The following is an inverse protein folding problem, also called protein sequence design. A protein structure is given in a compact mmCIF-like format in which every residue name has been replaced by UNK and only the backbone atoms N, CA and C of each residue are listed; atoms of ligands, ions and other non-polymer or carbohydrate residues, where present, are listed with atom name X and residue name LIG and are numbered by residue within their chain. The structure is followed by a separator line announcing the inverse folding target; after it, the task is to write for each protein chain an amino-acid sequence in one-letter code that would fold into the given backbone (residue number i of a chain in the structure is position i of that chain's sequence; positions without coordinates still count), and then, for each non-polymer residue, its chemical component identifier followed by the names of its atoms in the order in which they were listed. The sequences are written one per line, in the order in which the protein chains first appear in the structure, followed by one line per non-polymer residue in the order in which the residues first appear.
data_IF_409891500910
#
_entry.id   IF_409891500910
#
_cell.length_a   1.000
_cell.length_b   1.000
_cell.length_c   1.000
_cell.angle_alpha   90.00
_cell.angle_beta   90.00
_cell.angle_gamma   90.00
#
_symmetry.space_group_name_H-M   'P 1'
#
loop_
_entity.id
_entity.type
_entity.pdbx_description
1 polymer ?
#
# COMPACT_ATOMS: atom_id res chain seq x y z
N UNK A 1 -20.81 -14.47 -20.55
CA UNK A 1 -21.13 -13.83 -18.95
C UNK A 1 -20.25 -12.88 -18.65
N UNK A 2 -20.89 -11.32 -18.76
CA UNK A 2 -20.25 -10.33 -18.82
C UNK A 2 -19.65 -10.16 -17.10
N UNK A 3 -18.32 -10.09 -17.05
CA UNK A 3 -17.74 -9.29 -15.94
C UNK A 3 -18.55 -8.42 -14.90
N UNK A 4 -19.02 -8.37 -13.74
CA UNK A 4 -19.35 -7.36 -13.15
C UNK A 4 -18.52 -6.04 -13.29
N UNK A 5 -17.62 -5.94 -13.01
CA UNK A 5 -16.64 -4.66 -12.90
C UNK A 5 -16.59 -3.84 -14.27
N UNK A 6 -16.48 -5.09 -15.18
CA UNK A 6 -16.68 -4.44 -16.51
C UNK A 6 -17.83 -3.39 -17.09
N UNK A 7 -19.33 -4.20 -16.04
CA UNK A 7 -20.50 -3.77 -16.12
C UNK A 7 -20.67 -2.26 -15.55
N UNK A 8 -19.57 -2.37 -14.40
CA UNK A 8 -19.65 -1.18 -13.26
C UNK A 8 -19.09 0.17 -14.30
N UNK A 9 -18.11 0.10 -15.02
CA UNK A 9 -16.83 0.57 -15.54
C UNK A 9 -17.43 1.36 -16.84
N UNK A 10 -18.58 0.79 -17.51
CA UNK A 10 -19.29 1.12 -18.33
C UNK A 10 -20.49 2.17 -18.22
N UNK A 11 -21.46 2.00 -17.06
CA UNK A 11 -22.13 2.65 -16.44
C UNK A 11 -22.05 3.86 -15.92
N UNK A 12 -20.60 3.59 -14.97
CA UNK A 12 -20.28 4.93 -14.42
C UNK A 12 -19.59 5.90 -15.28
N UNK A 13 -19.26 5.63 -15.99
CA UNK A 13 -18.34 6.45 -17.40
C UNK A 13 -18.63 6.43 -18.56
N UNK A 14 -20.16 6.04 -18.73
CA UNK A 14 -21.02 6.10 -20.16
C UNK A 14 -19.94 6.11 -21.19
N UNK A 15 -19.45 4.49 -20.92
CA UNK A 15 -18.69 3.94 -22.01
C UNK A 15 -19.11 2.71 -22.65
N UNK A 16 -18.88 2.62 -24.10
CA UNK A 16 -19.11 1.42 -24.63
C UNK A 16 -17.89 0.29 -24.14
N UNK A 17 -18.81 -1.17 -24.11
CA UNK A 17 -17.58 -2.23 -23.72
C UNK A 17 -16.49 -2.10 -24.99
N UNK A 18 -15.02 -2.29 -24.90
CA UNK A 18 -14.23 -2.39 -25.67
C UNK A 18 -12.98 -3.48 -25.18
N UNK A 19 -12.38 -3.83 -25.91
CA UNK A 19 -11.46 -4.71 -25.35
C UNK A 19 -10.56 -4.79 -24.52
N UNK A 20 -10.14 -3.70 -24.20
CA UNK A 20 -9.53 -2.81 -23.64
C UNK A 20 -10.10 -2.89 -21.90
N UNK A 21 -10.94 -2.13 -21.42
CA UNK A 21 -11.84 -2.35 -20.83
C UNK A 21 -11.84 -3.83 -20.43
N UNK A 22 -12.40 -4.82 -20.88
CA UNK A 22 -12.63 -6.32 -20.90
C UNK A 22 -11.76 -7.25 -20.67
N UNK A 23 -10.49 -7.00 -20.72
CA UNK A 23 -9.05 -7.33 -20.28
C UNK A 23 -8.78 -6.58 -19.23
N UNK A 24 -8.64 -5.81 -19.20
CA UNK A 24 -7.89 -4.93 -17.87
C UNK A 24 -8.63 -4.69 -16.56
N UNK A 25 -10.08 -5.04 -16.49
CA UNK A 25 -11.44 -5.17 -15.70
C UNK A 25 -11.50 -6.32 -15.63
N UNK A 26 -10.85 -7.50 -16.30
CA UNK A 26 -11.46 -8.77 -16.19
C UNK A 26 -11.04 -9.36 -14.66
N UNK A 27 -11.61 -10.64 -14.32
CA UNK A 27 -11.38 -11.20 -12.91
C UNK A 27 -10.29 -11.97 -12.63
N UNK A 28 -9.81 -12.60 -14.16
CA UNK A 28 -7.89 -13.05 -14.51
C UNK A 28 -7.08 -11.83 -14.02
N UNK A 29 -7.40 -10.57 -14.41
CA UNK A 29 -6.63 -9.43 -14.64
C UNK A 29 -6.50 -8.96 -12.76
N UNK A 30 -8.09 -9.09 -12.50
CA UNK A 30 -7.59 -8.40 -11.14
C UNK A 30 -6.99 -9.10 -10.05
N UNK A 31 -7.33 -10.94 -10.14
CA UNK A 31 -6.63 -11.62 -9.75
C UNK A 31 -5.08 -11.32 -9.64
N UNK A 32 -4.50 -11.45 -10.86
CA UNK A 32 -2.95 -11.27 -11.45
C UNK A 32 -2.17 -10.01 -10.76
N UNK A 33 -3.32 -8.83 -10.66
CA UNK A 33 -3.01 -7.66 -9.88
C UNK A 33 -2.61 -8.07 -8.41
N UNK A 34 -3.72 -8.85 -7.47
CA UNK A 34 -4.00 -9.22 -6.39
C UNK A 34 -2.46 -9.83 -5.61
N UNK A 35 -2.38 -10.85 -6.48
CA UNK A 35 -1.63 -11.64 -7.12
C UNK A 35 0.24 -11.23 -6.20
N UNK A 36 0.45 -10.43 -7.24
CA UNK A 36 1.89 -9.59 -7.63
C UNK A 36 1.74 -8.82 -6.62
N UNK A 37 1.34 -7.91 -5.96
CA UNK A 37 0.60 -6.66 -4.86
C UNK A 37 1.07 -7.52 -3.85
N UNK A 38 0.40 -8.71 -3.18
CA UNK A 38 0.89 -9.85 -2.39
C UNK A 38 2.52 -10.50 -2.04
N UNK A 39 2.60 -10.78 -2.70
CA UNK A 39 3.95 -11.14 -3.54
C UNK A 39 4.96 -9.70 -3.19
N UNK A 40 4.62 -8.36 -3.70
CA UNK A 40 5.67 -7.80 -3.19
C UNK A 40 5.60 -7.01 -1.71
N UNK A 41 4.37 -6.91 -1.39
CA UNK A 41 4.36 -6.71 0.01
C UNK A 41 5.00 -7.75 0.84
N UNK A 42 5.20 -9.06 0.56
CA UNK A 42 6.14 -9.95 1.58
C UNK A 42 7.12 -10.17 1.37
N UNK A 43 7.53 -9.71 -0.09
CA UNK A 43 9.20 -9.31 -0.28
C UNK A 43 9.46 -8.31 0.43
N UNK A 44 8.97 -6.96 0.04
CA UNK A 44 9.80 -5.84 1.00
C UNK A 44 9.04 -5.45 2.35
N UNK A 45 8.19 -6.37 3.04
CA UNK A 45 7.97 -6.30 4.52
C UNK A 45 8.22 -7.46 5.64
N UNK A 46 8.48 -8.54 4.64
CA UNK A 46 8.41 -10.06 5.88
C UNK A 46 6.86 -10.50 6.06
N UNK A 47 5.99 -9.74 5.91
CA UNK A 47 4.51 -9.79 6.14
C UNK A 47 3.40 -10.58 4.88
N UNK A 48 3.07 -12.16 5.47
CA UNK A 48 2.00 -12.26 4.23
C UNK A 48 0.33 -11.57 4.69
N UNK A 49 0.45 -10.94 3.84
CA UNK A 49 -0.92 -10.02 3.71
C UNK A 49 -2.16 -11.19 2.94
N UNK A 50 -3.54 -10.90 3.36
CA UNK A 50 -4.62 -11.32 2.37
C UNK A 50 -4.93 -10.53 1.68
N UNK A 51 -5.72 -10.56 -0.11
CA UNK A 51 -6.50 -10.19 -0.78
C UNK A 51 -7.32 -8.71 -0.61
N UNK A 52 -6.81 -7.85 -0.83
CA UNK A 52 -7.84 -6.66 -0.81
C UNK A 52 -9.19 -6.54 -1.35
N UNK A 53 -10.01 -5.80 -0.90
CA UNK A 53 -11.25 -5.67 -1.40
C UNK A 53 -11.30 -5.61 -2.71
N UNK A 54 -12.00 -6.61 -3.46
CA UNK A 54 -12.43 -5.82 -5.37
C UNK A 54 -12.82 -4.75 -5.45
N UNK A 55 -13.46 -4.23 -4.68
CA UNK A 55 -14.25 -2.90 -4.62
C UNK A 55 -13.53 -1.74 -4.62
N UNK A 56 -12.24 -1.75 -3.66
CA UNK A 56 -11.16 -0.45 -2.91
C UNK A 56 -10.08 -1.21 -4.57
N UNK A 57 -9.90 -2.52 -5.15
CA UNK A 57 -9.17 -2.75 -6.20
C UNK A 57 -9.47 -2.14 -7.11
N UNK A 58 -10.97 -2.13 -7.75
CA UNK A 58 -11.69 -1.71 -8.81
C UNK A 58 -11.69 -0.30 -8.87
N UNK A 59 -11.76 0.76 -7.16
CA UNK A 59 -11.72 2.24 -7.45
C UNK A 59 -10.29 2.54 -7.73
N UNK A 60 -9.03 2.15 -7.63
CA UNK A 60 -7.92 2.48 -7.78
C UNK A 60 -7.48 1.78 -8.98
N UNK A 61 -8.34 1.01 -9.60
CA UNK A 61 -7.87 0.33 -11.90
C UNK A 61 -8.65 1.67 -12.17
N UNK A 62 -9.86 1.72 -11.66
CA UNK A 62 -10.78 2.89 -12.28
C UNK A 62 -9.74 4.18 -12.61
N UNK A 63 -9.71 4.66 -11.57
CA UNK A 63 -8.62 5.64 -11.60
C UNK A 63 -7.26 5.71 -12.13
N UNK A 64 -6.68 4.52 -12.55
CA UNK A 64 -5.87 4.42 -13.47
C UNK A 64 -6.34 4.42 -14.98
N UNK A 65 -7.66 3.86 -14.72
CA UNK A 65 -7.62 3.71 -16.68
C UNK A 65 -8.05 4.77 -16.88
N UNK A 66 -8.77 5.65 -16.14
CA UNK A 66 -9.68 7.06 -16.33
C UNK A 66 -8.62 8.37 -16.90
N UNK A 67 -7.54 7.89 -16.08
CA UNK A 67 -6.49 9.04 -15.68
C UNK A 67 -4.84 8.53 -17.37
N UNK A 68 -4.74 7.22 -17.52
CA UNK A 68 -3.48 6.87 -18.00
C UNK A 68 -3.91 5.70 -19.44
N UNK A 69 -5.15 5.87 -19.67
CA UNK A 69 -5.48 4.96 -20.93
C UNK A 69 -5.20 5.75 -22.27
N UNK A 70 -5.04 4.72 -23.54
CA UNK A 70 -4.68 5.25 -24.71
C UNK A 70 -5.77 5.07 -25.78
N UNK A 71 -5.58 5.80 -26.75
CA UNK A 71 -6.84 5.16 -27.99
C UNK A 71 -6.45 4.02 -28.28
N UNK A 72 -5.19 3.45 -28.52
CA UNK A 72 -4.74 2.45 -29.06
C UNK A 72 -4.74 0.94 -28.57
N UNK A 73 -5.72 0.18 -28.69
CA UNK A 73 -5.73 -0.77 -28.00
C UNK A 73 -4.04 -1.63 -28.14
N UNK A 74 -3.50 -2.40 -27.61
CA UNK A 74 -2.56 -3.07 -27.59
C UNK A 74 -2.15 -4.00 -26.12
N UNK A 75 -2.07 -5.38 -25.91
CA UNK A 75 -1.44 -6.42 -24.54
C UNK A 75 -0.36 -5.22 -24.33
N UNK A 76 0.14 -4.76 -24.31
CA UNK A 76 1.65 -3.80 -23.43
C UNK A 76 0.71 -2.94 -22.59
N UNK A 77 -0.75 -2.14 -23.52
CA UNK A 77 -1.14 -1.27 -22.48
C UNK A 77 -1.72 -1.80 -21.05
N UNK A 78 -2.68 -2.99 -21.20
CA UNK A 78 -3.23 -3.74 -20.42
C UNK A 78 -2.34 -4.14 -19.05
N UNK A 79 -0.73 -4.04 -19.57
CA UNK A 79 0.10 -4.33 -18.51
C UNK A 79 0.83 -3.12 -18.23
N UNK A 80 1.20 -2.33 -18.67
CA UNK A 80 1.46 -0.89 -18.77
C UNK A 80 0.12 0.00 -17.83
N UNK A 81 -0.97 -0.32 -17.24
CA UNK A 81 -1.67 0.17 -16.46
C UNK A 81 -2.35 -0.80 -15.26
N UNK A 82 -1.50 -1.93 -15.13
CA UNK A 82 -1.49 -3.04 -14.15
C UNK A 82 -0.20 -2.27 -13.63
N UNK A 83 1.00 -2.09 -14.26
CA UNK A 83 2.30 -1.44 -13.54
C UNK A 83 1.73 -0.33 -13.05
N UNK A 84 1.15 0.49 -13.20
CA UNK A 84 0.67 1.74 -12.60
C UNK A 84 -0.31 1.97 -11.22
N UNK A 85 -1.47 0.72 -11.85
CA UNK A 85 -1.84 0.14 -10.50
C UNK A 85 -1.12 -0.29 -9.41
N UNK A 86 -0.01 -1.22 -9.39
CA UNK A 86 0.75 -1.57 -8.75
C UNK A 86 1.67 -0.62 -8.05
N UNK A 87 1.81 0.49 -8.40
CA UNK A 87 2.52 1.37 -8.31
C UNK A 87 2.04 2.64 -7.45
N UNK A 88 0.80 2.64 -7.63
CA UNK A 88 -0.62 3.15 -6.23
C UNK A 88 -0.85 2.32 -4.90
N UNK A 89 -0.48 0.95 -5.58
CA UNK A 89 -1.47 -0.08 -4.45
C UNK A 89 -0.19 -0.27 -3.49
N UNK A 90 1.33 -0.25 -3.67
CA UNK A 90 1.93 -1.10 -2.77
C UNK A 90 2.37 0.30 -1.75
N UNK A 91 2.59 1.45 -1.82
CA UNK A 91 3.20 2.58 -0.99
C UNK A 91 1.87 2.57 0.39
N UNK A 92 0.95 2.38 -0.40
CA UNK A 92 -0.58 2.20 0.42
C UNK A 92 -0.67 1.27 1.70
N UNK A 93 -0.49 -0.26 0.89
CA UNK A 93 -0.54 -1.21 1.66
C UNK A 93 0.62 -1.85 2.57
N UNK A 94 1.65 -1.13 1.49
CA UNK A 94 2.76 -1.52 2.61
C UNK A 94 2.87 -0.45 3.96
N UNK A 95 2.05 1.01 3.83
CA UNK A 95 1.94 1.78 4.96
C UNK A 95 1.18 1.05 6.04
N UNK A 96 0.00 0.14 5.16
CA UNK A 96 -1.18 -0.17 6.48
C UNK A 96 -0.38 -1.20 7.54
N UNK A 97 0.18 -2.01 6.50
CA UNK A 97 1.07 -3.42 6.83
C UNK A 97 1.99 -2.71 8.61
N UNK A 98 2.52 -2.02 8.26
CA UNK A 98 3.62 -1.45 9.25
C UNK A 98 2.84 -0.99 10.70
N UNK A 99 1.72 0.10 10.19
CA UNK A 99 1.31 0.59 10.76
C UNK A 99 -0.07 -0.51 12.07
N UNK A 100 -0.05 -1.75 11.36
CA UNK A 100 -0.84 -2.58 11.65
C UNK A 100 -0.32 -3.47 12.77
N UNK A 101 1.07 -3.75 12.57
CA UNK A 101 1.97 -4.43 13.08
C UNK A 101 3.14 -3.39 14.12
N UNK A 102 2.63 -1.89 13.94
CA UNK A 102 3.22 -1.45 14.93
C UNK A 102 1.84 -0.76 15.81
N UNK A 103 0.42 -1.15 15.92
CA UNK A 103 0.00 -1.20 16.64
C UNK A 103 -0.33 -2.46 17.55
N UNK A 104 0.11 -3.72 16.84
CA UNK A 104 -0.17 -4.47 17.42
C UNK A 104 1.03 -4.77 18.72
N UNK A 105 1.97 -4.51 18.42
CA UNK A 105 3.33 -4.37 19.04
C UNK A 105 2.76 -3.21 20.40
N UNK A 106 2.23 -2.30 20.40
CA UNK A 106 2.02 -1.23 21.40
C UNK A 106 0.81 -1.60 22.21
N UNK A 107 -0.09 -2.50 21.69
CA UNK A 107 -1.13 -2.89 23.03
C UNK A 107 -0.60 -4.01 23.58
N UNK A 108 0.20 -4.76 22.93
CA UNK A 108 0.96 -5.81 23.44
C UNK A 108 2.01 -5.15 24.56
N UNK A 109 2.73 -4.01 24.64
CA UNK A 109 3.71 -3.53 25.61
C UNK A 109 3.26 -2.74 26.50
N UNK A 110 3.62 -2.49 27.87
CA UNK A 110 3.91 -1.41 28.33
C UNK A 110 4.71 -0.34 27.72
N UNK A 111 3.98 0.58 28.06
CA UNK A 111 4.08 2.14 27.37
C UNK A 111 5.64 2.78 28.29
N UNK A 112 6.39 2.69 28.20
CA UNK A 112 7.82 3.13 28.81
C UNK A 112 7.68 4.58 29.20
N UNK A 113 7.85 4.31 30.68
CA UNK A 113 7.32 5.98 31.06
C UNK A 113 8.11 7.01 30.88
N UNK A 114 7.27 8.21 30.58
CA UNK A 114 8.33 9.31 29.86
C UNK A 114 9.85 9.64 31.05
N UNK A 115 11.20 9.66 30.16
CA UNK A 115 12.09 9.97 31.38
C UNK A 115 11.57 11.40 31.75
N UNK A 116 12.08 11.34 32.94
CA UNK A 116 11.86 12.90 33.56
C UNK A 116 13.08 13.86 33.05
N UNK A 117 12.94 15.22 32.86
CA UNK A 117 14.02 15.87 32.24
C UNK A 117 15.04 16.02 33.24
N UNK A 118 16.57 15.31 32.33
CA UNK A 118 17.69 15.67 33.19
C UNK A 118 18.21 17.06 33.74
N UNK A 119 18.48 17.22 34.54
CA UNK A 119 18.91 18.88 35.05
C UNK A 119 20.51 18.92 34.31
N UNK A 120 20.78 20.28 33.70
CA UNK A 120 21.52 20.39 32.80
C UNK A 120 22.69 21.25 34.27
N UNK A 121 22.66 21.35 35.09
CA UNK A 121 23.27 22.08 36.06
C UNK A 121 24.98 21.54 36.57
N UNK A 122 25.69 21.85 36.25
CA UNK A 122 27.19 21.47 36.45
C UNK A 122 27.31 21.71 37.83
N UNK A 123 27.08 21.71 38.63
CA UNK A 123 26.80 22.22 40.12
C UNK A 123 27.66 20.80 40.83
N UNK A 124 26.43 20.04 40.36
CA UNK A 124 26.61 18.41 41.44
C UNK A 124 27.61 17.85 40.70
N UNK A 125 28.93 18.17 39.28
CA UNK A 125 29.80 17.74 38.97
C UNK A 125 30.77 18.32 39.79
N UNK A 126 31.04 18.01 41.02
CA UNK A 126 32.37 18.50 41.48
C UNK A 126 33.16 17.07 41.24
N UNK A 127 34.29 17.49 40.29
CA UNK A 127 34.90 16.51 40.17
C UNK A 127 35.90 15.74 41.36
N UNK A 128 35.36 15.15 41.61
CA UNK A 128 36.09 13.86 42.98
C UNK A 128 38.39 14.73 42.44
N UNK A 129 38.63 15.69 42.94
CA UNK A 129 39.87 16.32 42.43
C UNK A 129 40.49 14.90 43.70
N UNK A 130 40.86 14.10 43.94
CA UNK A 130 41.50 13.43 44.82
C UNK A 130 42.85 13.78 45.04
N UNK A 131 43.24 14.47 45.96
CA UNK A 131 44.66 15.49 46.07
C UNK A 131 45.70 14.25 46.46
N UNK A 132 46.88 14.78 45.70
CA UNK A 132 48.24 13.74 45.63
C UNK A 132 48.63 13.82 46.97
N UNK A 133 48.42 13.03 47.82
CA UNK A 133 49.43 12.67 49.02
C UNK A 133 48.65 10.86 49.33
#
# INVERSE_FOLDING_TARGET
MTNRFVKEVCKTQNLQIDPLISAFFSDSNMQLIQKTLKNYIKTSTGYTIDTQSNSNLFVVMLWVYTNFNKPCYNSKQVSHLNALTLEELVPMVRSNVLQYVQYLKDISTLPTPIEHGKSTNMTNQQIILNPPW
#
